data_IF_662038265177
#
_entry.id   IF_662038265177
#
_cell.length_a   1.000
_cell.length_b   1.000
_cell.length_c   1.000
_cell.angle_alpha   90.00
_cell.angle_beta   90.00
_cell.angle_gamma   90.00
#
_symmetry.space_group_name_H-M   'P 1'
#
loop_
_entity.id
_entity.type
_entity.pdbx_description
1 polymer ?
#
# COMPACT_ATOMS: atom_id res chain seq x y z
N UNK A 1 -44.01 -11.45 31.65
CA UNK A 1 -43.13 -11.07 32.07
C UNK A 1 -41.95 -11.23 30.99
N UNK A 2 -42.05 -11.24 29.99
CA UNK A 2 -42.09 -10.14 28.86
C UNK A 2 -40.59 -10.23 28.34
N UNK A 3 -40.33 -11.13 27.66
CA UNK A 3 -39.43 -10.90 26.64
C UNK A 3 -38.81 -9.54 25.63
N UNK A 4 -38.12 -8.85 25.58
CA UNK A 4 -37.76 -7.82 24.95
C UNK A 4 -36.53 -7.82 24.21
N UNK A 5 -37.09 -8.27 22.94
CA UNK A 5 -36.10 -8.70 21.77
C UNK A 5 -35.34 -6.88 20.87
N UNK A 6 -34.16 -7.07 21.41
CA UNK A 6 -33.69 -5.71 20.71
C UNK A 6 -32.89 -5.31 19.30
N UNK A 7 -34.25 -5.69 18.07
CA UNK A 7 -33.59 -5.73 17.21
C UNK A 7 -32.66 -4.12 17.00
N UNK A 8 -31.95 -5.03 16.44
CA UNK A 8 -31.03 -3.65 16.09
C UNK A 8 -31.68 -3.19 14.33
N UNK A 9 -31.65 -2.02 14.33
CA UNK A 9 -32.11 -1.45 13.08
C UNK A 9 -31.35 -2.12 11.83
N UNK A 10 -32.09 -2.89 11.19
CA UNK A 10 -31.78 -2.96 9.45
C UNK A 10 -31.74 -2.43 8.43
N UNK A 11 -30.77 -1.58 8.54
CA UNK A 11 -30.82 -0.66 7.14
C UNK A 11 -31.45 -0.92 6.06
N UNK A 12 -31.96 -0.57 5.74
CA UNK A 12 -32.99 -0.26 4.11
C UNK A 12 -31.72 -0.49 2.87
N UNK A 13 -32.26 -0.96 1.78
CA UNK A 13 -31.07 -0.90 0.77
C UNK A 13 -31.25 0.16 -0.10
N UNK A 14 -31.66 0.94 0.21
CA UNK A 14 -32.75 2.23 -0.53
C UNK A 14 -32.08 3.57 -0.16
N UNK A 15 -31.56 3.86 0.98
CA UNK A 15 -30.83 5.02 0.57
C UNK A 15 -29.26 5.75 -0.43
N UNK A 16 -29.01 4.78 -0.97
CA UNK A 16 -27.88 5.02 -1.84
C UNK A 16 -28.31 6.22 -2.67
N UNK A 17 -28.56 7.78 -2.42
CA UNK A 17 -28.91 9.08 -3.06
C UNK A 17 -27.45 8.56 -4.24
N UNK A 18 -27.34 8.68 -5.32
CA UNK A 18 -26.59 8.19 -6.39
C UNK A 18 -25.52 9.30 -6.38
N UNK A 19 -24.69 9.48 -6.39
CA UNK A 19 -23.69 10.68 -6.44
C UNK A 19 -23.62 10.36 -8.20
N UNK A 20 -24.20 11.43 -8.43
CA UNK A 20 -23.98 11.75 -10.00
C UNK A 20 -22.48 11.06 -10.64
N UNK A 21 -22.65 10.27 -11.11
CA UNK A 21 -21.08 9.09 -12.57
C UNK A 21 -20.89 10.86 -13.54
N UNK A 22 -19.95 11.63 -13.32
CA UNK A 22 -19.65 12.49 -14.37
C UNK A 22 -18.40 11.42 -15.13
N UNK A 23 -18.18 12.03 -16.93
CA UNK A 23 -17.03 11.65 -16.96
C UNK A 23 -16.11 12.62 -17.36
N UNK A 24 -14.90 12.37 -17.38
CA UNK A 24 -13.84 13.27 -17.88
C UNK A 24 -12.34 12.55 -18.45
N UNK A 25 -11.57 13.47 -18.97
CA UNK A 25 -10.18 12.73 -19.54
C UNK A 25 -9.47 13.43 -18.30
N UNK A 26 -8.31 12.51 -18.08
CA UNK A 26 -7.15 12.94 -17.19
C UNK A 26 -6.40 13.42 -17.84
N UNK A 27 -5.74 14.50 -17.42
CA UNK A 27 -4.88 15.64 -18.33
C UNK A 27 -3.30 14.72 -17.48
N UNK A 28 -3.23 14.93 -16.48
CA UNK A 28 -1.67 14.57 -15.85
C UNK A 28 -1.72 14.57 -14.71
N UNK A 29 -0.65 13.56 -13.79
CA UNK A 29 -0.72 13.18 -12.33
C UNK A 29 -0.37 14.45 -11.86
N UNK A 30 -0.37 14.22 -10.67
CA UNK A 30 -0.13 15.54 -9.66
C UNK A 30 0.73 14.86 -8.37
N UNK A 31 1.18 15.41 -7.53
CA UNK A 31 1.74 15.15 -5.98
C UNK A 31 0.93 14.62 -5.50
N UNK A 32 1.38 12.95 -4.75
CA UNK A 32 0.25 12.44 -4.52
C UNK A 32 -0.21 11.15 -5.83
N UNK A 33 0.00 11.10 -6.80
CA UNK A 33 0.06 10.35 -7.70
C UNK A 33 -1.86 9.71 -8.32
N UNK A 34 -2.40 11.32 -7.59
CA UNK A 34 -3.76 11.59 -8.39
C UNK A 34 -3.97 12.16 -9.75
N UNK A 35 -4.39 10.83 -10.76
CA UNK A 35 -5.07 11.71 -12.00
C UNK A 35 -5.45 13.30 -12.03
N UNK A 36 -5.15 14.29 -12.31
CA UNK A 36 -5.79 15.15 -12.61
C UNK A 36 -6.49 15.50 -13.65
N UNK A 37 -7.94 15.83 -13.83
CA UNK A 37 -8.61 16.07 -14.85
C UNK A 37 -9.80 17.03 -14.54
N UNK A 38 -10.49 17.73 -15.76
CA UNK A 38 -11.61 18.64 -15.89
C UNK A 38 -12.96 18.41 -16.13
N UNK A 39 -13.69 18.99 -14.86
CA UNK A 39 -15.13 18.87 -15.83
C UNK A 39 -15.34 19.73 -17.17
N UNK A 40 -16.72 19.44 -17.43
CA UNK A 40 -17.18 20.56 -18.73
C UNK A 40 -17.35 22.13 -17.86
N UNK A 41 -17.69 22.13 -17.04
CA UNK A 41 -17.59 23.63 -16.26
C UNK A 41 -16.41 23.96 -15.54
N UNK A 42 -15.27 23.74 -16.01
CA UNK A 42 -13.91 23.60 -15.88
C UNK A 42 -13.26 23.72 -14.22
N UNK A 43 -14.12 23.04 -13.54
CA UNK A 43 -13.81 22.37 -12.00
C UNK A 43 -12.75 21.16 -12.63
N UNK A 44 -11.78 21.50 -11.38
CA UNK A 44 -10.80 20.49 -11.08
C UNK A 44 -10.77 19.32 -10.33
N UNK A 45 -10.98 18.33 -10.92
CA UNK A 45 -11.02 16.92 -9.98
C UNK A 45 -9.56 16.30 -10.00
N UNK A 46 -9.23 15.70 -9.02
CA UNK A 46 -8.19 14.55 -8.79
C UNK A 46 -8.62 13.46 -8.59
N UNK A 47 -8.11 12.16 -8.91
CA UNK A 47 -8.81 11.01 -9.20
C UNK A 47 -8.01 10.26 -8.54
N UNK A 48 -7.77 9.28 -8.10
CA UNK A 48 -6.69 7.91 -7.59
C UNK A 48 -7.08 7.30 -8.47
N UNK A 49 -5.87 6.74 -8.74
CA UNK A 49 -5.89 5.06 -9.62
C UNK A 49 -6.34 5.57 -11.39
N UNK A 50 -6.57 6.70 -11.67
CA UNK A 50 -6.46 7.12 -13.11
C UNK A 50 -5.54 7.94 -13.47
N UNK A 51 -4.94 7.56 -14.85
CA UNK A 51 -3.97 7.91 -15.55
C UNK A 51 -3.92 8.92 -16.66
N UNK A 52 -3.38 9.60 -16.96
CA UNK A 52 -3.10 10.27 -18.11
C UNK A 52 -3.36 9.73 -19.22
N UNK A 53 -4.27 10.57 -20.31
CA UNK A 53 -4.80 10.31 -21.39
C UNK A 53 -6.08 9.29 -21.34
N UNK A 54 -6.25 9.31 -19.78
CA UNK A 54 -7.56 8.21 -19.86
C UNK A 54 -8.74 8.76 -19.61
N UNK A 55 -9.37 8.09 -20.35
CA UNK A 55 -11.34 8.05 -20.56
C UNK A 55 -11.93 7.71 -19.08
N UNK A 56 -12.38 8.19 -18.46
CA UNK A 56 -12.79 7.77 -16.71
C UNK A 56 -14.11 8.08 -16.21
N UNK A 57 -14.80 7.01 -15.60
CA UNK A 57 -16.35 7.77 -15.07
C UNK A 57 -15.99 7.79 -13.12
N UNK A 58 -16.55 9.09 -12.99
CA UNK A 58 -15.90 9.28 -11.30
C UNK A 58 -17.15 9.50 -10.73
N UNK A 59 -17.49 9.22 -9.92
CA UNK A 59 -17.90 9.96 -8.43
C UNK A 59 -17.68 11.29 -8.13
N UNK A 60 -18.59 12.27 -7.90
CA UNK A 60 -17.91 13.17 -7.17
C UNK A 60 -18.19 12.95 -5.53
N UNK A 61 -17.28 13.37 -4.86
CA UNK A 61 -17.81 13.80 -2.83
C UNK A 61 -17.87 15.22 -2.42
N UNK A 62 -19.33 15.42 -2.62
CA UNK A 62 -19.70 16.38 -2.27
C UNK A 62 -19.58 16.70 -1.01
N UNK A 63 -19.39 15.76 -0.06
CA UNK A 63 -19.48 16.14 1.54
C UNK A 63 -18.38 16.80 2.00
N UNK A 64 -17.59 17.79 1.61
CA UNK A 64 -16.55 18.24 2.00
C UNK A 64 -16.47 19.40 1.26
N UNK A 65 -16.93 20.31 0.82
CA UNK A 65 -17.05 21.47 0.45
C UNK A 65 -15.35 22.14 0.47
N UNK A 66 -14.52 21.38 0.25
CA UNK A 66 -13.14 22.01 0.03
C UNK A 66 -12.32 20.65 -1.19
N UNK A 67 -12.76 19.42 -0.92
CA UNK A 67 -12.52 18.43 -1.89
C UNK A 67 -12.48 18.48 -2.65
N UNK A 68 -11.99 18.84 -3.89
CA UNK A 68 -11.90 18.34 -5.19
C UNK A 68 -11.57 16.94 -5.72
N UNK A 69 -11.85 15.74 -4.92
CA UNK A 69 -11.64 14.51 -4.76
C UNK A 69 -12.79 13.74 -6.09
N UNK A 70 -12.59 13.33 -6.65
CA UNK A 70 -13.47 11.84 -7.19
C UNK A 70 -12.95 10.76 -6.80
N UNK A 71 -14.02 9.71 -6.91
CA UNK A 71 -13.66 7.92 -6.67
C UNK A 71 -13.75 7.67 -7.89
N UNK A 72 -12.64 6.70 -8.68
CA UNK A 72 -12.61 5.90 -9.86
C UNK A 72 -13.52 5.14 -9.65
N UNK A 73 -14.47 4.89 -10.76
CA UNK A 73 -16.23 3.96 -11.09
C UNK A 73 -15.54 3.00 -11.77
N UNK A 74 -15.00 3.55 -13.18
CA UNK A 74 -14.36 2.63 -14.03
C UNK A 74 -13.83 3.52 -14.82
N UNK A 75 -12.66 2.93 -15.74
CA UNK A 75 -11.68 3.46 -17.11
C UNK A 75 -12.46 3.07 -18.17
N UNK A 76 -12.95 4.25 -19.22
CA UNK A 76 -13.57 3.81 -20.04
C UNK A 76 -12.69 3.76 -21.38
N UNK A 77 -11.50 3.99 -21.37
CA UNK A 77 -10.72 4.47 -22.53
C UNK A 77 -9.23 4.29 -21.87
N UNK A 78 -8.60 3.21 -21.41
CA UNK A 78 -7.27 2.79 -20.62
C UNK A 78 -6.08 3.69 -21.30
N UNK A 79 -4.93 3.89 -20.35
CA UNK A 79 -3.72 4.41 -20.87
C UNK A 79 -2.91 3.76 -21.75
N UNK A 80 -2.11 3.66 -22.58
CA UNK A 80 -1.02 2.92 -22.81
C UNK A 80 -0.09 2.88 -22.26
N UNK A 81 -0.21 3.38 -20.88
CA UNK A 81 0.91 3.39 -20.14
C UNK A 81 0.10 2.79 -18.74
N UNK A 82 -0.53 2.05 -18.80
CA UNK A 82 -1.45 1.15 -18.05
C UNK A 82 -0.86 -0.27 -17.60
N UNK A 83 -0.91 -0.35 -16.85
CA UNK A 83 -0.27 -2.03 -16.81
C UNK A 83 -1.16 -3.00 -15.65
N UNK A 84 -1.54 -3.90 -15.47
CA UNK A 84 -1.49 -5.24 -14.70
C UNK A 84 -0.88 -5.26 -13.15
N UNK A 85 -1.36 -4.98 -12.42
CA UNK A 85 -0.84 -4.53 -10.92
C UNK A 85 -0.16 -6.00 -10.85
N UNK A 86 1.09 -6.11 -10.23
CA UNK A 86 1.66 -7.39 -9.85
C UNK A 86 1.13 -8.12 -8.56
N UNK A 87 0.83 -7.10 -7.80
CA UNK A 87 0.01 -7.40 -6.48
C UNK A 87 -1.29 -7.45 -6.51
N UNK A 88 -1.85 -8.51 -6.24
CA UNK A 88 -3.41 -8.74 -6.27
C UNK A 88 -4.04 -7.77 -5.42
N UNK A 89 -3.19 -6.92 -3.94
CA UNK A 89 -3.76 -6.20 -3.10
C UNK A 89 -3.59 -4.68 -3.25
N UNK A 90 -3.06 -4.64 -4.53
CA UNK A 90 -2.60 -3.06 -5.05
C UNK A 90 -3.79 -1.96 -4.90
N UNK A 91 -4.65 -2.50 -5.22
CA UNK A 91 -6.13 -1.28 -5.17
C UNK A 91 -6.75 -1.23 -3.71
N UNK A 92 -6.10 -1.89 -2.77
CA UNK A 92 -6.85 -1.94 -1.56
C UNK A 92 -5.49 -1.62 -0.37
N UNK A 93 -4.41 -1.90 -0.73
CA UNK A 93 -3.03 -2.10 0.10
C UNK A 93 -2.72 -0.54 -0.22
N UNK A 94 -3.01 -0.02 1.60
CA UNK A 94 -1.88 1.47 1.74
C UNK A 94 -0.25 1.89 1.01
N UNK A 95 -0.01 0.59 0.53
CA UNK A 95 1.74 0.46 0.45
C UNK A 95 1.76 0.88 -0.98
N UNK A 96 1.34 0.55 -2.17
CA UNK A 96 1.82 0.77 -3.76
C UNK A 96 0.86 1.21 -4.40
N UNK A 97 0.74 2.98 -4.40
CA UNK A 97 -0.36 3.43 -4.97
C UNK A 97 -0.07 3.36 -6.87
N UNK A 98 1.37 3.24 -7.38
CA UNK A 98 1.18 3.38 -8.72
C UNK A 98 1.74 2.14 -9.51
N UNK A 99 1.48 0.65 -8.75
CA UNK A 99 1.78 -0.18 -9.72
C UNK A 99 0.95 -0.58 -11.27
N UNK A 100 -0.06 -0.05 -11.31
CA UNK A 100 -0.91 0.11 -12.31
C UNK A 100 -0.12 1.32 -13.87
N UNK A 101 1.05 1.77 -13.64
CA UNK A 101 1.58 2.27 -14.41
C UNK A 101 2.78 2.03 -14.56
N UNK A 102 3.11 1.62 -15.68
CA UNK A 102 4.42 1.16 -16.36
C UNK A 102 5.48 2.15 -15.34
N UNK A 103 6.60 1.35 -15.03
CA UNK A 103 8.26 1.86 -14.34
C UNK A 103 8.34 2.68 -15.01
N UNK A 104 9.12 2.60 -16.26
CA UNK A 104 9.60 3.88 -16.96
C UNK A 104 8.48 5.54 -17.02
N UNK A 105 7.09 4.97 -17.20
CA UNK A 105 6.18 6.29 -16.89
C UNK A 105 5.90 7.01 -15.46
N UNK A 106 6.48 6.18 -14.02
CA UNK A 106 6.75 5.98 -13.04
C UNK A 106 7.55 7.15 -12.92
N UNK A 107 8.66 6.92 -13.63
CA UNK A 107 10.43 7.73 -13.16
C UNK A 107 10.01 8.77 -13.78
N UNK A 108 9.38 8.84 -15.52
CA UNK A 108 9.02 10.50 -16.05
C UNK A 108 7.86 11.40 -15.16
N UNK A 109 7.12 10.46 -14.84
CA UNK A 109 6.13 11.28 -13.64
C UNK A 109 6.61 11.56 -12.34
N UNK A 110 7.44 10.99 -11.92
CA UNK A 110 8.14 11.73 -10.49
C UNK A 110 8.77 12.80 -11.03
N UNK A 111 9.47 12.66 -12.23
CA UNK A 111 10.58 13.49 -12.65
C UNK A 111 9.51 15.41 -12.41
N UNK A 112 8.46 15.17 -13.53
CA UNK A 112 7.80 15.91 -14.15
C UNK A 112 6.95 16.73 -12.29
N UNK A 113 6.72 15.81 -11.58
CA UNK A 113 5.67 16.62 -10.56
C UNK A 113 7.06 17.01 -9.59
N UNK A 114 8.33 16.62 -9.42
CA UNK A 114 9.44 17.73 -8.78
C UNK A 114 9.77 18.99 -9.62
N UNK A 115 9.75 18.57 -10.98
CA UNK A 115 10.47 19.98 -11.63
C UNK A 115 9.24 20.90 -11.64
N UNK A 116 7.80 20.32 -11.97
CA UNK A 116 6.97 21.38 -11.56
C UNK A 116 6.32 21.86 -10.18
N UNK A 117 6.89 21.25 -9.17
CA UNK A 117 6.78 21.46 -7.54
C UNK A 117 8.09 22.53 -7.20
N UNK A 118 8.84 22.13 -7.73
CA UNK A 118 10.46 23.13 -7.45
C UNK A 118 10.39 24.24 -8.36
N UNK A 119 9.40 24.40 -9.84
CA UNK A 119 9.44 25.87 -9.99
C UNK A 119 7.77 26.38 -9.89
N UNK A 120 7.31 25.97 -9.11
CA UNK A 120 5.69 26.67 -9.13
C UNK A 120 6.57 27.39 -7.56
N UNK A 121 6.58 26.48 -6.90
CA UNK A 121 7.03 26.62 -5.35
C UNK A 121 8.35 27.18 -4.42
N UNK A 122 9.15 26.34 -4.88
CA UNK A 122 10.65 27.00 -5.14
C UNK A 122 11.28 28.34 -6.09
N UNK A 123 10.48 28.16 -6.97
CA UNK A 123 11.25 29.32 -8.22
C UNK A 123 12.41 29.31 -8.85
N UNK A 124 12.58 27.83 -9.03
CA UNK A 124 13.93 27.36 -9.42
C UNK A 124 13.21 27.59 -11.23
N UNK A 125 14.36 27.21 -11.71
CA UNK A 125 13.86 26.64 -13.41
C UNK A 125 13.81 25.24 -13.11
N UNK A 126 12.75 24.59 -13.84
CA UNK A 126 12.41 23.16 -13.93
C UNK A 126 13.95 22.22 -14.52
N UNK A 127 14.21 23.27 -15.60
CA UNK A 127 15.63 22.21 -16.01
C UNK A 127 17.09 21.65 -14.91
N UNK A 128 16.64 22.44 -13.50
CA UNK A 128 17.48 22.26 -12.41
C UNK A 128 17.42 20.76 -12.40
N UNK A 129 16.49 19.98 -11.99
CA UNK A 129 15.99 18.54 -12.02
C UNK A 129 16.20 17.67 -12.90
N UNK A 130 17.29 17.08 -12.54
CA UNK A 130 17.91 15.73 -12.91
C UNK A 130 16.86 14.48 -13.11
N UNK A 131 16.74 13.32 -14.45
CA UNK A 131 16.15 12.16 -14.64
C UNK A 131 16.51 11.65 -13.37
N UNK A 132 15.46 10.93 -12.76
CA UNK A 132 15.65 10.05 -11.16
C UNK A 132 16.02 8.88 -11.67
N UNK A 133 17.01 8.25 -10.70
CA UNK A 133 17.55 7.14 -10.47
C UNK A 133 16.83 6.02 -10.60
N UNK A 134 16.57 5.56 -11.40
CA UNK A 134 15.61 4.06 -11.54
C UNK A 134 16.25 2.91 -11.10
N UNK A 135 15.71 1.92 -10.96
CA UNK A 135 15.79 0.58 -10.46
C UNK A 135 16.78 0.09 -11.81
N UNK A 136 17.50 -0.77 -11.56
CA UNK A 136 18.28 -1.82 -12.52
C UNK A 136 17.33 -2.88 -13.23
N UNK A 137 17.14 -3.01 -14.22
CA UNK A 137 16.20 -4.18 -14.77
C UNK A 137 16.95 -5.71 -14.88
N UNK A 138 17.62 -5.59 -14.67
CA UNK A 138 18.93 -6.80 -15.32
C UNK A 138 19.45 -6.93 -13.87
N UNK A 139 19.21 -6.01 -12.94
CA UNK A 139 19.02 -6.36 -11.26
C UNK A 139 18.04 -6.94 -10.39
N UNK A 140 17.19 -7.34 -10.97
CA UNK A 140 15.75 -7.26 -10.79
C UNK A 140 14.87 -6.49 -10.66
N UNK A 141 14.77 -5.50 -10.81
CA UNK A 141 13.72 -4.31 -11.53
C UNK A 141 13.24 -3.52 -9.78
N UNK A 142 12.25 -3.00 -10.36
CA UNK A 142 11.13 -2.48 -9.06
C UNK A 142 11.13 -3.68 -8.02
N UNK A 143 11.16 -4.27 -7.52
CA UNK A 143 11.00 -5.09 -7.13
C UNK A 143 11.76 -5.89 -6.08
N UNK A 144 11.40 -6.55 -5.13
CA UNK A 144 12.34 -7.56 -4.01
C UNK A 144 13.35 -6.15 -3.23
N UNK A 145 12.59 -4.81 -3.45
CA UNK A 145 13.92 -3.76 -2.70
C UNK A 145 13.52 -3.28 -0.90
N UNK A 146 12.19 -4.10 -0.35
CA UNK A 146 11.53 -3.35 0.71
C UNK A 146 12.21 -4.67 2.05
N UNK A 147 13.23 -4.07 2.50
CA UNK A 147 14.53 -5.28 3.36
C UNK A 147 13.44 -5.10 4.91
N UNK A 148 12.91 -3.82 4.70
CA UNK A 148 12.35 -3.92 6.41
C UNK A 148 10.41 -3.69 6.22
N UNK A 149 10.07 -4.42 6.89
CA UNK A 149 8.61 -4.71 6.99
C UNK A 149 7.75 -4.34 7.97
N UNK A 150 6.81 -3.94 8.30
CA UNK A 150 5.56 -3.70 9.53
C UNK A 150 4.39 -4.20 9.38
N UNK A 151 3.92 -5.53 9.93
CA UNK A 151 2.75 -5.96 9.68
C UNK A 151 1.66 -5.33 10.94
N UNK A 152 0.66 -5.13 10.56
CA UNK A 152 -0.23 -4.93 11.87
C UNK A 152 -1.11 -6.62 11.64
N UNK A 153 -1.61 -6.83 13.29
CA UNK A 153 -2.33 -7.93 13.11
C UNK A 153 -3.77 -7.98 12.82
N UNK A 154 -4.54 -8.67 12.02
CA UNK A 154 -5.84 -8.53 12.08
C UNK A 154 -6.61 -9.63 12.21
N UNK A 155 -7.45 -9.53 13.48
CA UNK A 155 -8.62 -10.73 13.31
C UNK A 155 -9.42 -10.42 12.23
N UNK A 156 -9.64 -11.63 11.16
CA UNK A 156 -10.61 -12.19 10.56
C UNK A 156 -12.03 -12.73 10.96
N UNK A 157 -13.36 -12.76 10.42
CA UNK A 157 -14.30 -12.43 10.38
C UNK A 157 -14.69 -14.07 11.14
N UNK A 158 -13.49 -15.70 10.21
CA UNK A 158 -14.27 -16.66 10.84
C UNK A 158 -12.92 -16.49 12.33
N UNK A 159 -12.22 -15.69 13.00
CA UNK A 159 -11.67 -15.33 14.37
C UNK A 159 -9.97 -16.00 13.75
N UNK A 160 -9.61 -16.36 12.90
CA UNK A 160 -8.03 -16.40 12.71
C UNK A 160 -7.38 -15.01 12.40
N UNK A 161 -6.27 -15.29 12.82
CA UNK A 161 -5.04 -13.98 12.75
C UNK A 161 -4.45 -14.02 11.38
N UNK A 162 -4.57 -12.72 10.68
CA UNK A 162 -3.18 -12.41 9.63
C UNK A 162 -2.39 -11.43 9.95
N UNK A 163 -1.11 -11.56 9.19
CA UNK A 163 -0.46 -10.29 9.18
C UNK A 163 -1.42 -9.45 7.73
N UNK A 164 -1.25 -7.91 8.25
CA UNK A 164 -1.75 -7.01 6.96
C UNK A 164 -1.48 -5.58 7.14
N UNK A 165 -1.87 -5.02 6.09
CA UNK A 165 -1.67 -3.27 6.19
C UNK A 165 -2.54 -2.53 5.99
N UNK A 166 -2.28 -1.38 6.67
CA UNK A 166 -3.31 -0.51 6.30
C UNK A 166 -4.12 -0.29 4.86
N UNK A 167 -5.47 -0.20 5.19
CA UNK A 167 -6.38 0.05 4.07
C UNK A 167 -5.93 1.50 3.01
N UNK A 168 -5.56 1.55 2.04
CA UNK A 168 -5.54 3.07 1.50
C UNK A 168 -6.62 3.88 2.18
N UNK A 169 -6.51 5.20 2.50
CA UNK A 169 -7.45 6.03 2.82
C UNK A 169 -7.81 5.92 4.21
N UNK A 170 -7.84 5.02 5.10
CA UNK A 170 -8.79 4.82 6.54
C UNK A 170 -6.96 3.93 7.52
N UNK A 171 -6.92 4.65 7.96
CA UNK A 171 -6.16 4.48 9.39
C UNK A 171 -6.44 3.43 10.38
N UNK A 172 -7.85 2.92 10.60
CA UNK A 172 -8.19 1.50 11.11
C UNK A 172 -8.44 0.63 10.62
N UNK A 173 -8.43 0.97 8.76
CA UNK A 173 -8.71 -0.29 8.13
C UNK A 173 -7.41 -1.06 7.50
N UNK A 174 -7.65 -2.03 7.99
CA UNK A 174 -6.49 -3.36 7.67
C UNK A 174 -7.14 -4.32 6.41
N UNK A 175 -6.07 -4.43 5.72
CA UNK A 175 -6.25 -5.77 4.74
C UNK A 175 -5.36 -6.62 4.82
N UNK A 176 -6.04 -8.16 5.25
CA UNK A 176 -4.85 -8.96 4.91
C UNK A 176 -4.11 -9.39 3.99
N UNK A 177 -2.85 -9.69 4.25
CA UNK A 177 -2.28 -10.08 2.80
C UNK A 177 -1.48 -11.29 2.63
N UNK A 178 -1.45 -11.94 1.49
CA UNK A 178 -0.93 -12.72 1.36
C UNK A 178 0.37 -13.34 0.24
N UNK A 179 1.01 -11.78 -0.41
CA UNK A 179 1.68 -12.05 -1.20
C UNK A 179 1.98 -10.52 -0.99
N UNK A 180 3.63 -10.10 -1.25
CA UNK A 180 3.88 -8.53 -1.72
C UNK A 180 5.23 -8.69 -1.90
N UNK A 181 4.96 -8.72 -3.49
CA UNK A 181 6.18 -8.73 -4.73
C UNK A 181 7.30 -7.23 -4.46
N UNK A 182 7.38 -6.12 -3.26
CA UNK A 182 8.67 -5.51 -3.30
C UNK A 182 8.82 -5.69 -2.26
N UNK A 183 8.88 -7.11 -1.58
CA UNK A 183 9.72 -7.31 -0.25
C UNK A 183 10.40 -9.05 -0.82
N UNK A 184 11.78 -9.10 -0.66
CA UNK A 184 12.74 -10.59 -0.44
C UNK A 184 12.03 -11.19 -0.30
N UNK A 185 12.13 -12.39 -1.51
CA UNK A 185 11.93 -13.38 -1.08
C UNK A 185 11.33 -13.96 0.32
N UNK A 186 12.65 -13.92 1.01
CA UNK A 186 12.14 -14.46 2.40
C UNK A 186 11.45 -14.00 3.24
N UNK A 187 11.05 -12.54 3.60
CA UNK A 187 9.93 -12.01 4.10
C UNK A 187 8.32 -12.35 3.29
N UNK A 188 8.91 -12.32 1.91
CA UNK A 188 7.25 -13.08 1.34
C UNK A 188 6.91 -14.43 1.61
N UNK A 189 8.03 -15.45 2.02
CA UNK A 189 7.67 -16.98 2.60
C UNK A 189 7.52 -16.64 3.74
N UNK A 190 8.20 -15.77 4.73
CA UNK A 190 7.59 -15.29 5.60
C UNK A 190 5.86 -14.83 6.29
N UNK A 191 5.14 -14.40 5.62
CA UNK A 191 4.01 -13.81 5.27
C UNK A 191 2.93 -15.27 5.33
N UNK A 192 3.49 -16.03 4.69
CA UNK A 192 2.59 -17.34 4.25
C UNK A 192 2.78 -18.26 5.74
N UNK A 193 3.84 -18.41 6.38
CA UNK A 193 4.45 -18.85 7.20
C UNK A 193 3.75 -19.12 8.69
N UNK A 194 3.57 -17.31 8.75
CA UNK A 194 2.92 -16.65 9.74
C UNK A 194 1.32 -17.32 9.76
N UNK A 195 0.89 -16.58 8.44
CA UNK A 195 -0.57 -17.01 8.77
C UNK A 195 -1.20 -18.04 8.55
N UNK A 196 -0.38 -19.21 8.01
CA UNK A 196 -0.84 -20.90 8.44
C UNK A 196 -0.61 -20.99 9.64
N UNK A 197 0.51 -20.95 10.31
CA UNK A 197 1.22 -21.41 11.41
C UNK A 197 1.23 -20.66 12.42
N UNK A 198 1.09 -19.18 12.59
CA UNK A 198 1.55 -18.31 13.60
C UNK A 198 -0.20 -18.00 14.24
N UNK A 199 -0.77 -18.75 14.67
CA UNK A 199 -1.87 -18.37 14.99
C UNK A 199 -1.63 -17.61 16.85
N UNK A 200 -1.19 -18.75 17.07
CA UNK A 200 -1.25 -18.50 18.51
C UNK A 200 0.04 -17.05 18.93
N UNK A 201 1.17 -17.01 18.04
CA UNK A 201 1.88 -15.84 18.06
C UNK A 201 0.84 -14.66 17.81
N UNK A 202 -0.05 -14.41 17.08
CA UNK A 202 -0.55 -13.51 16.08
C UNK A 202 -1.45 -12.96 17.42
N UNK A 203 -2.53 -13.77 18.36
CA UNK A 203 -3.42 -13.87 19.20
C UNK A 203 -3.03 -12.97 20.40
N UNK A 204 -1.73 -12.66 20.58
CA UNK A 204 -0.60 -11.84 21.17
C UNK A 204 0.12 -11.20 21.27
N UNK A 205 0.09 -10.39 19.79
CA UNK A 205 0.94 -9.65 19.15
C UNK A 205 0.15 -8.71 18.66
N UNK A 206 0.42 -7.27 18.42
CA UNK A 206 -0.95 -6.90 17.56
C UNK A 206 0.57 -5.84 16.66
N UNK A 207 1.91 -6.17 16.49
CA UNK A 207 2.36 -5.91 15.59
C UNK A 207 3.14 -7.12 15.24
N UNK A 208 4.47 -7.10 14.08
CA UNK A 208 5.21 -8.30 13.79
C UNK A 208 6.19 -7.02 12.80
N UNK A 209 7.52 -6.90 13.49
CA UNK A 209 8.33 -6.68 12.59
C UNK A 209 9.24 -7.05 12.31
N UNK A 210 9.86 -7.23 10.86
CA UNK A 210 10.55 -8.48 10.35
C UNK A 210 11.86 -7.19 9.41
N UNK A 211 12.60 -8.06 9.38
CA UNK A 211 14.18 -7.29 8.10
C UNK A 211 15.02 -9.03 7.71
N UNK A 212 15.18 -8.22 6.89
CA UNK A 212 16.20 -9.03 5.49
C UNK A 212 17.84 -8.69 6.29
N UNK A 213 18.52 -9.35 6.95
CA UNK A 213 19.74 -9.54 7.29
C UNK A 213 20.97 -10.00 6.32
N UNK A 214 21.59 -9.32 5.45
CA UNK A 214 22.64 -9.39 4.51
C UNK A 214 23.44 -9.60 5.38
N UNK A 215 24.24 -11.15 6.14
CA UNK A 215 25.36 -11.81 6.72
C UNK A 215 26.20 -12.18 5.77
N UNK A 216 26.43 -10.20 5.47
CA UNK A 216 28.06 -9.79 5.39
C UNK A 216 29.48 -9.91 6.40
N UNK A 217 29.85 -10.70 6.33
CA UNK A 217 31.01 -11.09 7.34
C UNK A 217 31.46 -10.01 8.47
N UNK A 218 31.38 -10.47 9.44
CA UNK A 218 31.80 -9.21 11.10
C UNK A 218 30.44 -8.30 11.08
N UNK A 219 30.08 -8.77 11.97
CA UNK A 219 29.87 -7.80 13.31
C UNK A 219 28.69 -7.92 14.41
N UNK A 220 28.77 -8.27 15.50
CA UNK A 220 28.11 -8.72 16.66
C UNK A 220 27.22 -7.65 16.38
N UNK A 221 25.88 -8.67 17.13
CA UNK A 221 24.37 -8.50 18.38
C UNK A 221 23.86 -9.94 18.49
N UNK A 222 24.42 -10.45 19.60
CA UNK A 222 24.13 -11.75 20.25
C UNK A 222 22.51 -12.45 20.46
N UNK A 223 22.25 -13.29 20.39
CA UNK A 223 23.11 -14.56 21.56
C UNK A 223 23.05 -15.90 20.98
N UNK A 224 24.18 -16.55 21.47
CA UNK A 224 24.23 -18.45 21.19
C UNK A 224 24.39 -18.84 19.96
N UNK A 225 25.81 -19.34 20.03
CA UNK A 225 26.29 -20.42 19.50
C UNK A 225 25.53 -20.98 18.31
N UNK A 226 26.70 -21.44 17.46
CA UNK A 226 26.79 -21.91 15.98
C UNK A 226 27.04 -22.00 14.97
N UNK A 227 28.60 -22.52 14.50
CA UNK A 227 29.86 -22.18 13.64
C UNK A 227 28.89 -23.07 12.42
N UNK A 228 28.78 -21.72 11.65
CA UNK A 228 28.47 -22.66 9.67
C UNK A 228 28.82 -21.28 8.69
N UNK A 229 29.74 -22.01 7.87
CA UNK A 229 29.82 -21.26 6.69
C UNK A 229 28.66 -21.96 5.25
N UNK A 230 28.34 -20.72 4.75
CA UNK A 230 27.36 -20.53 4.21
C UNK A 230 26.70 -19.44 3.47
N UNK A 231 26.66 -19.40 2.13
CA UNK A 231 26.38 -17.24 1.79
C UNK A 231 25.03 -17.36 1.66
N UNK A 232 24.40 -17.38 2.96
CA UNK A 232 22.53 -17.30 2.52
C UNK A 232 22.52 -16.20 3.42
N UNK A 233 21.73 -15.37 2.76
CA UNK A 233 21.10 -14.17 3.60
C UNK A 233 20.12 -14.66 4.98
N UNK A 234 20.61 -14.45 5.58
CA UNK A 234 19.84 -15.00 6.88
C UNK A 234 18.78 -13.70 6.98
N UNK A 235 17.33 -14.34 7.73
CA UNK A 235 16.06 -13.55 7.90
C UNK A 235 16.31 -13.29 9.22
N UNK A 236 16.23 -12.46 10.00
CA UNK A 236 16.07 -11.88 11.57
C UNK A 236 14.86 -11.88 11.74
N UNK A 237 14.15 -11.80 12.42
CA UNK A 237 12.64 -11.92 13.09
C UNK A 237 13.10 -10.76 14.11
N UNK A 238 13.23 -8.85 13.88
CA UNK A 238 14.15 -8.41 14.85
C UNK A 238 13.02 -8.39 16.34
N UNK A 239 11.76 -8.51 16.21
CA UNK A 239 11.04 -8.30 17.38
C UNK A 239 9.17 -8.73 16.67
N UNK A 240 8.90 -9.23 18.47
CA UNK A 240 7.48 -9.33 18.11
C UNK A 240 6.83 -7.73 19.57
N UNK A 241 6.40 -7.09 18.61
CA UNK A 241 6.02 -6.11 19.96
C UNK A 241 4.67 -6.72 20.95
N UNK A 242 4.70 -7.10 21.49
CA UNK A 242 3.64 -7.57 22.41
C UNK A 242 3.15 -6.34 23.10
N UNK A 243 2.00 -6.83 23.20
CA UNK A 243 0.98 -5.52 24.22
C UNK A 243 2.53 -5.78 25.67
N UNK A 244 2.60 -3.91 26.61
CA UNK A 244 3.43 -4.35 27.43
C UNK A 244 3.04 -4.95 28.87
N UNK A 245 2.15 -5.71 28.70
CA UNK A 245 2.03 -6.67 29.98
C UNK A 245 2.25 -7.89 29.78
N UNK A 246 2.75 -9.05 28.71
CA UNK A 246 3.16 -10.35 28.60
C UNK A 246 4.63 -10.21 28.15
N UNK A 247 5.58 -10.14 28.14
CA UNK A 247 7.02 -9.82 27.42
C UNK A 247 7.89 -11.13 28.19
N UNK A 248 6.91 -12.27 29.04
CA UNK A 248 8.02 -13.08 29.90
C UNK A 248 7.74 -14.36 29.05
N UNK A 249 6.76 -14.36 28.07
CA UNK A 249 6.25 -15.97 27.74
C UNK A 249 6.94 -15.90 25.91
N UNK A 250 7.52 -15.51 25.59
CA UNK A 250 7.87 -15.27 24.02
C UNK A 250 9.12 -15.78 23.69
N UNK A 251 10.28 -16.17 24.36
CA UNK A 251 11.65 -16.71 24.30
C UNK A 251 11.20 -18.01 24.67
N UNK A 252 10.34 -19.00 24.63
CA UNK A 252 10.84 -20.59 24.71
C UNK A 252 9.85 -20.79 23.55
N UNK A 253 10.46 -20.92 22.12
CA UNK A 253 10.74 -22.06 21.38
C UNK A 253 11.30 -21.53 20.19
#
# INVERSE_FOLDING_TARGET
MGASDVSKPVVKPEDTESLAAVELVVDKLVYGGEGLGRLPDGRVVFVEGALPGETVTVTLDETVKRKRSGKLVSVLQPSALRVEPRCCHAAVCGGCHWQHLAYEAQLQWKHQIVAESLQRIGQFEAAVVKPPIGFDAEAGGAWRYRQTVRWAVHQLENGRFALAYHRQHEHEGLVAVSQCPVLPQPLETLIQAINDHGQAVLAMCGEVVARTVSTGTDTDIGTGTGTGTGADAGLCVVGFCAAPDRLEDVLRY
#
